data_IF_472387403669
#
_entry.id   IF_472387403669
#
_cell.length_a   1.000
_cell.length_b   1.000
_cell.length_c   1.000
_cell.angle_alpha   90.00
_cell.angle_beta   90.00
_cell.angle_gamma   90.00
#
_symmetry.space_group_name_H-M   'P 1'
#
loop_
_entity.id
_entity.type
_entity.pdbx_description
1 polymer ?
#
# COMPACT_ATOMS: atom_id res chain seq x y z
N UNK A 1 -10.26 -15.64 -27.48
CA UNK A 1 -11.37 -14.88 -25.57
C UNK A 1 -10.29 -14.16 -24.72
N UNK A 2 -10.99 -12.70 -24.65
CA UNK A 2 -10.12 -12.07 -23.41
C UNK A 2 -10.13 -12.87 -22.37
N UNK A 3 -8.75 -12.67 -21.61
CA UNK A 3 -8.53 -13.52 -20.43
C UNK A 3 -8.24 -12.28 -19.05
N UNK A 4 -8.82 -12.04 -18.29
CA UNK A 4 -8.68 -11.53 -17.07
C UNK A 4 -7.34 -12.17 -16.38
N UNK A 5 -6.10 -11.91 -15.70
CA UNK A 5 -5.39 -12.84 -14.69
C UNK A 5 -6.08 -13.73 -14.05
N UNK A 6 -5.79 -14.79 -13.12
CA UNK A 6 -5.95 -15.65 -12.35
C UNK A 6 -6.31 -14.71 -11.19
N UNK A 7 -7.66 -14.84 -10.03
CA UNK A 7 -7.61 -14.18 -8.72
C UNK A 7 -6.64 -13.95 -8.23
N UNK A 8 -5.86 -15.34 -8.23
CA UNK A 8 -4.59 -15.72 -6.91
C UNK A 8 -3.73 -14.82 -7.43
N UNK A 9 -3.61 -14.35 -9.14
CA UNK A 9 -2.40 -13.51 -9.34
C UNK A 9 -2.95 -11.98 -9.54
N UNK A 10 -4.18 -11.48 -9.76
CA UNK A 10 -4.74 -10.06 -9.26
C UNK A 10 -4.00 -9.10 -8.80
N UNK A 11 -3.55 -8.45 -8.78
CA UNK A 11 -3.67 -7.52 -7.48
C UNK A 11 -4.05 -6.23 -6.92
N UNK A 12 -5.28 -6.20 -8.25
CA UNK A 12 -6.00 -5.61 -8.25
C UNK A 12 -5.80 -4.30 -8.16
N UNK A 13 -5.17 -3.87 -9.35
CA UNK A 13 -5.00 -2.12 -9.72
C UNK A 13 -6.14 -1.93 -10.61
N UNK A 14 -6.91 -2.71 -11.26
CA UNK A 14 -8.23 -2.28 -11.84
C UNK A 14 -7.61 -1.86 -13.41
N UNK A 15 -6.48 -1.60 -13.59
CA UNK A 15 -6.02 -0.75 -15.47
C UNK A 15 -6.76 -1.28 -16.00
N UNK A 16 -7.41 -2.85 -15.80
CA UNK A 16 -7.95 -3.59 -17.06
C UNK A 16 -9.84 -2.85 -17.12
N UNK A 17 -9.80 -2.22 -16.16
CA UNK A 17 -10.91 -1.41 -15.94
C UNK A 17 -11.29 -0.21 -16.17
N UNK A 18 -10.34 0.03 -15.93
CA UNK A 18 -9.51 2.16 -16.37
C UNK A 18 -9.38 2.08 -17.95
N UNK A 19 -9.32 0.74 -18.77
CA UNK A 19 -8.96 0.76 -20.05
C UNK A 19 -10.14 0.04 -20.84
N UNK A 20 -10.99 0.15 -19.97
CA UNK A 20 -12.06 -1.03 -21.05
C UNK A 20 -13.04 0.08 -21.73
N UNK A 21 -12.60 0.13 -23.08
CA UNK A 21 -13.71 1.27 -23.98
C UNK A 21 -15.08 1.11 -23.83
N UNK A 22 -15.67 -0.09 -23.45
CA UNK A 22 -16.94 -0.49 -23.15
C UNK A 22 -17.49 -0.95 -22.08
N UNK A 23 -16.39 -0.30 -20.89
CA UNK A 23 -16.79 -0.22 -19.57
C UNK A 23 -17.40 -2.02 -19.41
N UNK A 24 -16.78 -2.72 -19.98
CA UNK A 24 -17.20 -3.58 -19.00
C UNK A 24 -16.81 -4.84 -18.36
N UNK A 25 -16.43 -4.11 -17.77
CA UNK A 25 -15.14 -4.99 -16.45
C UNK A 25 -15.71 -4.11 -15.17
N UNK A 26 -16.49 -5.27 -14.65
CA UNK A 26 -16.91 -4.82 -13.36
C UNK A 26 -15.88 -5.33 -11.79
N UNK A 27 -16.45 -4.73 -10.45
CA UNK A 27 -15.32 -4.35 -9.48
C UNK A 27 -16.25 -5.72 -8.58
N UNK A 28 -16.05 -6.66 -8.39
CA UNK A 28 -16.53 -7.67 -7.29
C UNK A 28 -15.29 -7.79 -6.28
N UNK A 29 -16.15 -8.11 -4.76
CA UNK A 29 -15.88 -8.68 -3.50
C UNK A 29 -15.16 -9.91 -3.28
N UNK A 30 -14.23 -10.14 -3.08
CA UNK A 30 -13.91 -11.52 -2.15
C UNK A 30 -14.73 -11.61 -0.45
N UNK A 31 -14.62 -12.64 -0.06
CA UNK A 31 -14.55 -12.76 1.03
C UNK A 31 -14.19 -11.86 2.71
N UNK A 32 -12.47 -11.69 2.34
CA UNK A 32 -11.65 -11.18 2.83
C UNK A 32 -11.88 -9.38 2.57
N UNK A 33 -12.69 -9.39 1.79
CA UNK A 33 -12.93 -7.77 1.30
C UNK A 33 -12.24 -7.04 -0.21
N UNK A 34 -11.37 -8.08 -0.51
CA UNK A 34 -10.70 -7.31 -2.08
C UNK A 34 -10.96 -7.37 -2.79
N UNK A 35 -11.03 -6.54 -3.58
CA UNK A 35 -12.07 -6.67 -5.08
C UNK A 35 -11.37 -7.07 -5.93
N UNK A 36 -11.71 -7.47 -6.91
CA UNK A 36 -11.29 -7.89 -8.44
C UNK A 36 -12.21 -7.47 -9.44
N UNK A 37 -11.56 -7.56 -10.69
CA UNK A 37 -12.40 -7.63 -11.63
C UNK A 37 -13.31 -8.61 -12.42
N UNK A 38 -14.04 -8.41 -12.84
CA UNK A 38 -14.95 -9.18 -13.90
C UNK A 38 -15.72 -9.01 -14.76
N UNK A 39 -15.39 -9.59 -16.44
CA UNK A 39 -16.27 -9.37 -17.46
C UNK A 39 -17.28 -9.15 -17.40
N UNK A 40 -18.34 -8.69 -17.82
CA UNK A 40 -19.24 -8.41 -18.28
C UNK A 40 -19.74 -8.97 -19.57
N UNK A 41 -20.18 -9.85 -20.02
CA UNK A 41 -20.37 -10.63 -21.33
C UNK A 41 -20.85 -10.00 -22.11
N UNK A 42 -21.87 -9.23 -21.81
CA UNK A 42 -23.03 -8.60 -22.09
C UNK A 42 -22.49 -7.39 -23.03
N UNK A 43 -21.53 -6.49 -22.22
CA UNK A 43 -20.90 -5.83 -22.87
C UNK A 43 -20.07 -5.70 -23.54
N UNK A 44 -18.87 -7.20 -23.12
CA UNK A 44 -17.60 -7.32 -23.63
C UNK A 44 -18.08 -7.62 -25.30
N UNK A 45 -17.14 -6.75 -26.00
CA UNK A 45 -16.49 -6.89 -27.62
C UNK A 45 -15.55 -7.25 -27.88
N UNK A 46 -14.60 -8.65 -26.97
CA UNK A 46 -13.55 -9.21 -27.42
C UNK A 46 -12.35 -8.43 -27.49
N UNK A 47 -12.30 -7.07 -27.44
CA UNK A 47 -11.18 -6.53 -27.82
C UNK A 47 -9.62 -6.73 -27.77
N UNK A 48 -9.76 -7.70 -26.48
CA UNK A 48 -8.28 -7.50 -25.84
C UNK A 48 -7.51 -7.16 -25.47
N UNK A 49 -8.08 -5.50 -24.77
CA UNK A 49 -7.06 -4.43 -24.31
C UNK A 49 -7.45 -4.51 -22.66
N UNK A 50 -7.66 -5.39 -22.16
CA UNK A 50 -7.78 -5.76 -20.83
C UNK A 50 -6.51 -6.52 -20.57
N UNK A 51 -6.35 -7.43 -21.11
CA UNK A 51 -5.13 -8.59 -21.41
C UNK A 51 -3.93 -8.16 -21.65
N UNK A 52 -4.05 -6.81 -22.53
CA UNK A 52 -2.55 -6.13 -22.99
C UNK A 52 -2.39 -4.84 -21.97
N UNK A 53 -3.09 -4.51 -21.53
CA UNK A 53 -3.26 -3.56 -19.76
C UNK A 53 -2.50 -4.46 -18.58
N UNK A 54 -2.98 -5.46 -18.58
CA UNK A 54 -2.61 -6.48 -17.78
C UNK A 54 -0.98 -6.61 -17.53
N UNK A 55 -0.40 -5.98 -16.15
CA UNK A 55 0.92 -5.71 -16.08
C UNK A 55 1.58 -7.47 -15.56
N UNK A 56 0.17 -8.04 -14.67
CA UNK A 56 0.34 -9.77 -14.83
C UNK A 56 0.54 -10.56 -15.57
N UNK A 57 -0.02 -10.46 -17.11
CA UNK A 57 -0.34 -10.78 -18.30
C UNK A 57 0.77 -10.52 -19.20
N UNK A 58 1.11 -9.41 -19.44
CA UNK A 58 1.88 -8.55 -19.97
C UNK A 58 2.77 -7.44 -19.27
N UNK A 59 3.95 -8.36 -19.05
CA UNK A 59 4.82 -7.99 -18.00
C UNK A 59 6.01 -6.58 -18.17
N UNK A 60 6.09 -5.50 -17.37
CA UNK A 60 7.06 -4.25 -17.60
C UNK A 60 8.44 -4.96 -17.62
N UNK A 61 9.64 -4.12 -18.28
CA UNK A 61 10.68 -4.39 -18.06
C UNK A 61 11.30 -3.61 -16.80
N UNK A 62 12.14 -4.24 -16.15
CA UNK A 62 12.49 -3.78 -14.26
C UNK A 62 13.98 -2.78 -14.52
N UNK A 63 14.14 -1.92 -13.58
CA UNK A 63 15.71 -1.86 -13.74
C UNK A 63 16.41 -1.84 -12.26
N UNK A 64 17.71 -2.51 -12.60
CA UNK A 64 18.56 -2.69 -10.63
C UNK A 64 18.59 -1.49 -10.99
N UNK A 65 18.42 -0.71 -9.61
CA UNK A 65 18.84 0.39 -8.83
C UNK A 65 19.95 0.30 -9.25
N UNK A 66 20.47 2.07 -9.56
CA UNK A 66 21.69 2.81 -9.89
C UNK A 66 22.02 3.09 -9.13
N UNK A 67 21.87 3.76 -7.94
CA UNK A 67 22.23 4.07 -6.55
C UNK A 67 21.05 3.86 -5.66
N UNK A 68 21.78 3.25 -4.17
CA UNK A 68 20.91 3.09 -3.15
C UNK A 68 22.05 4.28 -1.99
N UNK A 69 20.84 4.88 -1.22
CA UNK A 69 20.91 5.69 -0.69
C UNK A 69 20.37 5.80 1.30
N UNK A 70 20.94 5.67 1.93
CA UNK A 70 19.90 5.79 3.41
C UNK A 70 19.22 7.60 3.43
N UNK A 71 18.56 7.85 3.83
CA UNK A 71 18.28 9.16 4.43
C UNK A 71 17.67 9.06 5.92
N UNK A 72 17.76 10.29 6.13
CA UNK A 72 17.61 10.94 7.61
C UNK A 72 16.97 12.45 7.66
N UNK A 73 15.64 12.62 7.34
CA UNK A 73 14.85 13.80 7.77
C UNK A 73 15.28 14.26 9.23
N UNK A 74 14.95 15.65 9.33
CA UNK A 74 14.71 16.17 10.46
C UNK A 74 13.75 15.21 12.04
N UNK A 75 14.14 15.42 13.00
CA UNK A 75 13.81 14.58 14.22
C UNK A 75 12.17 14.55 14.28
N UNK A 76 11.74 16.12 13.60
CA UNK A 76 10.12 16.38 13.56
C UNK A 76 9.57 15.55 12.43
N UNK A 77 10.18 16.00 11.34
CA UNK A 77 9.39 14.71 10.44
C UNK A 77 9.52 13.59 10.51
N UNK A 78 10.87 13.12 11.04
CA UNK A 78 11.00 11.50 11.37
C UNK A 78 9.83 10.96 12.44
N UNK A 79 9.55 11.62 13.57
CA UNK A 79 8.42 11.16 14.33
C UNK A 79 6.86 11.19 13.58
N UNK A 80 6.80 12.33 12.47
CA UNK A 80 5.40 12.34 12.07
C UNK A 80 5.46 10.95 10.79
N UNK A 81 6.78 10.07 10.82
CA UNK A 81 6.38 9.47 9.31
C UNK A 81 6.87 8.02 9.64
N UNK A 82 6.52 7.00 9.10
CA UNK A 82 7.27 5.14 9.28
C UNK A 82 8.66 5.28 9.84
N UNK A 83 9.25 6.16 8.89
CA UNK A 83 10.63 5.56 8.04
C UNK A 83 11.61 6.92 8.54
N UNK A 84 12.74 7.56 7.54
CA UNK A 84 13.67 8.33 7.77
C UNK A 84 12.88 9.45 7.34
N UNK A 85 11.37 9.66 6.73
CA UNK A 85 10.85 10.81 6.61
C UNK A 85 11.31 11.40 5.15
N UNK A 86 11.66 10.08 4.45
CA UNK A 86 12.00 10.60 2.48
C UNK A 86 10.98 11.63 2.09
N UNK A 87 10.04 10.63 1.72
CA UNK A 87 8.50 10.84 1.53
C UNK A 87 7.96 12.49 1.59
N UNK A 88 8.08 12.89 2.95
CA UNK A 88 7.22 14.52 3.28
C UNK A 88 8.26 15.16 2.67
N UNK A 89 10.01 15.07 2.78
CA UNK A 89 10.57 15.48 1.88
C UNK A 89 10.94 15.39 0.26
N UNK A 90 10.53 14.86 -0.01
CA UNK A 90 10.55 14.69 -1.80
C UNK A 90 9.11 15.15 -2.08
N UNK A 91 7.87 14.99 -1.59
CA UNK A 91 6.68 15.75 -1.94
C UNK A 91 6.60 17.31 -1.79
N UNK A 92 7.30 18.01 -0.78
CA UNK A 92 7.42 18.99 -0.51
C UNK A 92 8.29 19.73 -1.67
N UNK A 93 9.18 18.91 -1.76
CA UNK A 93 10.57 19.24 -3.33
C UNK A 93 9.76 19.57 -4.60
N UNK A 94 9.14 18.73 -4.67
CA UNK A 94 7.88 18.64 -5.88
C UNK A 94 6.57 19.34 -6.05
N UNK A 95 6.37 19.77 -4.81
CA UNK A 95 4.97 20.69 -4.84
C UNK A 95 5.44 21.97 -5.25
N UNK A 96 6.50 22.43 -4.60
CA UNK A 96 7.01 23.48 -4.70
C UNK A 96 7.57 23.84 -6.29
N UNK A 97 7.98 22.39 -7.20
CA UNK A 97 7.96 22.93 -8.70
C UNK A 97 6.96 22.42 -9.13
N UNK A 98 5.51 23.14 -8.70
CA UNK A 98 4.43 22.56 -9.34
C UNK A 98 3.40 21.12 -9.67
N UNK A 99 4.37 20.18 -9.15
CA UNK A 99 3.74 18.71 -8.82
C UNK A 99 2.54 18.76 -8.14
N UNK A 100 1.87 17.73 -8.75
CA UNK A 100 0.08 17.04 -8.16
C UNK A 100 0.94 15.92 -7.31
N UNK A 101 0.61 15.60 -5.86
CA UNK A 101 1.30 14.76 -5.45
C UNK A 101 0.21 13.66 -5.51
N UNK A 102 0.33 12.61 -5.71
CA UNK A 102 -0.58 11.42 -5.33
C UNK A 102 -0.17 9.88 -4.62
N UNK A 103 -1.28 10.23 -3.44
CA UNK A 103 -0.66 8.76 -2.60
C UNK A 103 -1.85 9.06 -1.81
N UNK A 104 -1.62 7.24 -0.69
CA UNK A 104 -2.32 7.09 0.25
C UNK A 104 -3.02 7.89 1.37
N UNK A 105 -4.28 8.48 1.58
CA UNK A 105 -4.60 8.67 2.89
C UNK A 105 -5.68 7.66 3.28
N UNK A 106 -5.97 7.68 4.75
CA UNK A 106 -7.16 7.20 5.38
C UNK A 106 -9.14 7.76 4.81
N UNK A 107 -10.06 7.12 4.89
CA UNK A 107 -11.14 7.72 5.09
C UNK A 107 -11.42 8.56 6.23
N UNK A 108 -12.21 10.04 6.38
CA UNK A 108 -12.17 9.97 7.36
C UNK A 108 -12.73 9.65 8.37
N UNK A 109 -13.36 8.24 8.38
CA UNK A 109 -13.83 7.32 9.59
C UNK A 109 -12.64 6.16 10.03
N UNK A 110 -11.38 6.35 9.22
CA UNK A 110 -10.23 5.87 9.74
C UNK A 110 -10.68 4.32 9.01
N UNK A 111 -12.07 3.80 8.72
CA UNK A 111 -12.33 2.38 8.46
C UNK A 111 -11.81 1.90 6.97
N UNK A 112 -11.21 2.72 5.93
CA UNK A 112 -10.77 1.95 4.65
C UNK A 112 -9.60 3.45 4.06
N UNK A 113 -8.58 2.97 3.27
CA UNK A 113 -8.08 3.86 2.66
C UNK A 113 -7.80 4.39 1.25
N UNK A 114 -7.53 5.46 0.88
CA UNK A 114 -8.08 5.88 -0.50
C UNK A 114 -6.48 5.93 -1.39
N UNK A 115 -6.41 6.25 -2.52
CA UNK A 115 -5.99 7.22 -3.41
C UNK A 115 -6.68 8.18 -3.15
N UNK A 116 -5.50 9.50 -3.50
CA UNK A 116 -5.52 11.18 -3.53
C UNK A 116 -4.81 11.51 -4.44
N UNK A 117 -5.45 12.71 -5.42
CA UNK A 117 -4.53 13.37 -6.27
C UNK A 117 -4.76 14.82 -5.61
N UNK A 118 -3.45 15.57 -5.46
CA UNK A 118 -3.58 16.94 -4.70
C UNK A 118 -2.61 17.99 -4.45
N UNK A 119 -2.43 19.29 -4.64
CA UNK A 119 -1.39 20.30 -4.29
C UNK A 119 -1.36 20.52 -2.57
N UNK A 120 -2.79 19.93 -2.24
CA UNK A 120 -3.20 20.76 -0.80
C UNK A 120 -2.44 20.16 0.35
N UNK A 121 -1.16 20.69 1.42
CA UNK A 121 -0.26 20.83 2.05
C UNK A 121 -1.38 19.49 3.40
N UNK A 122 -2.23 20.05 3.53
CA UNK A 122 -2.93 19.53 4.35
C UNK A 122 -3.38 18.00 4.34
N UNK A 123 -3.52 17.77 2.97
CA UNK A 123 -3.81 16.56 2.31
C UNK A 123 -2.33 15.59 2.34
N UNK A 124 -1.47 16.39 1.52
CA UNK A 124 0.07 15.73 1.69
C UNK A 124 0.10 14.88 2.69
N UNK A 125 0.11 16.43 4.05
CA UNK A 125 0.53 15.31 5.43
C UNK A 125 -0.32 14.10 6.27
N UNK A 126 -1.52 14.14 5.60
CA UNK A 126 -2.40 12.71 5.74
C UNK A 126 -1.55 11.42 5.00
N UNK A 127 -0.82 12.03 4.23
CA UNK A 127 -0.38 10.44 3.31
C UNK A 127 0.77 10.31 3.85
N UNK A 128 1.45 11.17 4.97
CA UNK A 128 2.35 10.16 5.83
C UNK A 128 1.75 9.21 6.40
N UNK A 129 2.84 8.07 6.71
CA UNK A 129 2.68 6.81 7.43
C UNK A 129 1.83 6.19 6.72
N UNK A 130 2.13 4.49 7.09
CA UNK A 130 1.72 3.26 6.69
C UNK A 130 0.59 2.80 6.85
N UNK A 131 -0.32 2.88 5.71
CA UNK A 131 -1.68 2.11 5.86
C UNK A 131 -1.95 0.73 5.70
N UNK A 132 -1.64 -0.40 6.27
CA UNK A 132 -1.65 -1.64 6.40
C UNK A 132 -2.79 -2.42 5.86
N UNK A 133 -3.60 -1.76 5.00
CA UNK A 133 -4.78 -2.17 4.31
C UNK A 133 -4.43 -2.09 3.03
N UNK A 134 -5.69 -3.21 2.17
CA UNK A 134 -5.38 -2.34 0.80
C UNK A 134 -6.74 -0.95 0.60
N UNK A 135 -5.56 -0.46 -0.14
CA UNK A 135 -6.29 0.91 -0.36
C UNK A 135 -7.08 1.07 -1.73
N UNK A 136 -7.97 1.69 -2.05
CA UNK A 136 -9.20 1.93 -2.66
C UNK A 136 -8.31 2.71 -3.79
N UNK A 137 -8.06 2.55 -5.19
CA UNK A 137 -7.30 3.04 -6.09
C UNK A 137 -8.67 4.47 -6.72
N UNK A 138 -9.87 4.32 -6.53
CA UNK A 138 -10.49 5.12 -6.93
C UNK A 138 -10.70 5.68 -8.34
N UNK A 139 -10.34 5.38 -9.33
CA UNK A 139 -9.96 5.83 -10.67
C UNK A 139 -8.94 6.36 -10.69
N UNK A 140 -8.09 6.31 -9.67
CA UNK A 140 -6.75 7.69 -9.77
C UNK A 140 -5.92 7.60 -11.03
N UNK A 141 -5.95 6.27 -11.79
CA UNK A 141 -5.42 6.28 -12.84
C UNK A 141 -5.32 7.13 -13.84
N UNK A 142 -6.85 7.25 -13.86
CA UNK A 142 -7.74 8.12 -15.13
C UNK A 142 -7.46 9.75 -14.76
N UNK A 143 -7.38 9.84 -13.17
CA UNK A 143 -7.00 11.29 -12.98
C UNK A 143 -5.90 11.87 -13.38
N UNK A 144 -4.88 10.96 -13.01
CA UNK A 144 -3.55 11.04 -13.28
C UNK A 144 -2.84 11.27 -14.85
N UNK A 145 -3.75 10.33 -15.35
CA UNK A 145 -3.72 10.18 -16.50
C UNK A 145 -4.20 11.23 -17.67
N UNK A 146 -4.92 12.22 -17.00
CA UNK A 146 -5.95 13.18 -17.16
C UNK A 146 -4.92 14.84 -17.16
N UNK A 147 -4.43 14.38 -15.89
CA UNK A 147 -3.46 15.98 -15.55
C UNK A 147 -2.21 15.84 -16.42
N UNK A 148 -1.45 14.56 -16.83
CA UNK A 148 -0.75 14.79 -17.48
C UNK A 148 -0.87 14.81 -19.06
N UNK A 149 -1.75 14.59 -19.46
CA UNK A 149 -2.53 15.03 -20.89
C UNK A 149 -3.18 16.53 -21.44
N UNK A 150 -3.14 17.02 -19.62
CA UNK A 150 -3.34 18.74 -19.65
C UNK A 150 -1.52 18.99 -19.39
N UNK A 151 -0.59 18.25 -19.72
CA UNK A 151 0.54 18.95 -19.69
C UNK A 151 1.28 19.07 -17.90
N UNK A 152 0.02 18.98 -16.97
CA UNK A 152 0.50 19.16 -15.59
C UNK A 152 1.69 17.65 -15.27
N UNK A 153 2.42 18.01 -14.07
CA UNK A 153 3.42 17.22 -13.44
C UNK A 153 2.88 16.39 -12.12
N UNK A 154 2.93 15.11 -12.70
CA UNK A 154 2.61 14.37 -11.07
C UNK A 154 3.82 13.38 -10.89
N UNK A 155 3.68 13.52 -9.21
CA UNK A 155 4.67 12.75 -8.48
C UNK A 155 4.11 11.90 -8.23
N UNK A 156 3.18 10.19 -8.42
CA UNK A 156 2.87 9.14 -8.25
C UNK A 156 3.52 8.40 -7.15
N UNK A 157 3.02 8.27 -5.74
CA UNK A 157 3.55 6.75 -4.81
C UNK A 157 2.92 6.14 -4.68
N UNK A 158 3.27 5.21 -4.62
CA UNK A 158 2.32 3.75 -4.31
C UNK A 158 2.81 2.43 -4.30
N UNK A 159 1.92 1.45 -4.29
CA UNK A 159 2.69 -0.18 -4.14
C UNK A 159 3.41 -0.76 -5.73
N UNK A 160 4.20 -0.94 -5.30
CA UNK A 160 4.92 -1.67 -6.76
C UNK A 160 4.44 -1.85 -7.91
N UNK A 161 2.82 -3.13 -7.43
CA UNK A 161 2.03 -3.32 -8.41
C UNK A 161 1.48 -2.21 -8.94
N UNK A 162 0.76 -1.14 -7.98
CA UNK A 162 -0.21 -0.18 -8.26
C UNK A 162 0.94 1.04 -9.96
N UNK A 163 1.94 1.14 -9.30
CA UNK A 163 3.25 1.45 -10.35
C UNK A 163 3.11 0.98 -11.94
N UNK A 164 3.01 -0.15 -11.72
CA UNK A 164 2.53 -0.87 -12.94
C UNK A 164 1.60 -1.36 -13.58
N UNK A 165 0.69 -1.03 -12.99
CA UNK A 165 -0.89 -0.21 -13.24
C UNK A 165 -0.83 1.34 -13.85
N UNK A 166 -0.46 2.05 -13.00
CA UNK A 166 -0.12 3.12 -13.96
C UNK A 166 0.41 3.49 -15.33
N UNK A 167 1.76 3.06 -14.93
CA UNK A 167 2.47 2.65 -16.37
C UNK A 167 1.48 2.36 -17.75
N UNK A 168 1.19 1.20 -17.35
CA UNK A 168 -0.10 0.71 -18.63
C UNK A 168 -1.30 1.27 -18.81
N UNK A 169 -1.30 2.62 -17.52
CA UNK A 169 -2.41 3.18 -18.80
C UNK A 169 -2.00 5.01 -19.13
N UNK A 170 -0.78 5.41 -18.71
CA UNK A 170 -0.33 6.51 -19.12
C UNK A 170 0.82 6.19 -20.38
N UNK A 171 0.24 7.29 -21.50
CA UNK A 171 1.62 7.13 -22.57
C UNK A 171 2.58 7.73 -22.41
N UNK A 172 2.06 9.44 -22.06
CA UNK A 172 3.25 10.40 -21.80
C UNK A 172 3.48 10.28 -20.20
N UNK A 173 5.12 10.13 -20.45
CA UNK A 173 6.08 9.98 -18.89
C UNK A 173 6.28 10.88 -18.53
N UNK A 174 6.89 12.32 -19.56
CA UNK A 174 7.95 13.20 -19.06
C UNK A 174 7.54 13.90 -18.10
N UNK A 175 6.27 14.25 -17.78
CA UNK A 175 5.80 14.88 -16.19
C UNK A 175 5.57 13.87 -15.19
N UNK A 176 5.44 12.67 -15.49
CA UNK A 176 5.66 11.72 -14.51
C UNK A 176 6.66 11.71 -13.85
N UNK A 177 6.64 11.34 -11.97
CA UNK A 177 7.44 10.28 -11.73
C UNK A 177 7.05 9.63 -10.87
N UNK A 178 7.25 8.03 -10.66
CA UNK A 178 7.05 7.01 -10.14
C UNK A 178 8.00 6.96 -8.66
N UNK A 179 7.28 6.41 -7.56
CA UNK A 179 8.14 6.41 -6.63
C UNK A 179 7.14 4.66 -6.26
N UNK A 180 7.88 3.79 -5.76
CA UNK A 180 7.18 2.55 -4.92
C UNK A 180 8.09 2.64 -3.76
N UNK A 181 7.21 1.19 -3.22
CA UNK A 181 7.89 0.84 -1.59
C UNK A 181 8.43 -0.04 -1.51
N UNK A 182 9.05 -0.67 -0.80
CA UNK A 182 9.45 -2.14 -0.43
C UNK A 182 8.61 -2.37 0.28
N UNK A 183 7.38 -3.10 -0.55
CA UNK A 183 6.04 -3.49 0.06
C UNK A 183 6.23 -4.83 0.44
N UNK A 184 5.49 -5.14 1.98
CA UNK A 184 5.62 -6.30 2.60
C UNK A 184 4.60 -7.17 2.54
N UNK A 185 3.39 -6.41 2.07
CA UNK A 185 2.42 -7.21 1.20
C UNK A 185 0.81 -6.31 1.68
N UNK A 186 0.09 -6.64 1.11
CA UNK A 186 -1.50 -5.70 1.08
C UNK A 186 -2.33 -6.62 2.01
N UNK A 187 -3.26 -5.50 3.05
CA UNK A 187 -3.68 -6.69 4.09
C UNK A 187 -5.04 -6.69 3.83
N UNK A 188 -6.20 -7.57 4.53
CA UNK A 188 -7.89 -7.48 3.83
C UNK A 188 -8.02 -6.41 4.72
N UNK A 189 -9.06 -5.28 3.94
CA UNK A 189 -9.36 -4.34 4.15
C UNK A 189 -10.37 -4.20 5.12
N UNK A 190 -11.52 -5.62 4.59
CA UNK A 190 -12.07 -6.19 5.55
C UNK A 190 -12.39 -6.62 7.28
N UNK A 191 -11.25 -7.41 7.55
CA UNK A 191 -10.44 -8.01 8.40
C UNK A 191 -10.45 -6.39 9.33
N UNK A 192 -9.49 -5.44 8.88
CA UNK A 192 -8.98 -4.50 9.33
C UNK A 192 -10.38 -3.73 10.09
N UNK A 193 -11.76 -2.99 8.83
CA UNK A 193 -12.45 -2.82 9.22
C UNK A 193 -13.29 -3.25 10.69
N UNK A 194 -13.68 -4.90 10.62
CA UNK A 194 -14.28 -5.47 11.57
C UNK A 194 -13.35 -5.27 12.90
N UNK A 195 -12.05 -5.67 13.05
CA UNK A 195 -11.17 -5.63 14.34
C UNK A 195 -11.39 -3.91 14.67
N UNK A 196 -11.28 -3.14 14.10
CA UNK A 196 -11.36 -1.86 14.47
C UNK A 196 -13.12 -1.27 15.01
N UNK A 197 -13.84 -1.79 14.35
CA UNK A 197 -15.38 -1.82 14.69
C UNK A 197 -15.46 -2.02 15.94
N UNK A 198 -14.97 -3.53 16.53
CA UNK A 198 -15.34 -4.07 17.71
C UNK A 198 -14.35 -3.59 18.71
N UNK A 199 -13.33 -3.03 18.41
CA UNK A 199 -12.12 -2.89 19.54
C UNK A 199 -13.28 -1.22 20.00
N UNK A 200 -13.62 -0.13 19.02
CA UNK A 200 -14.59 1.00 19.25
C UNK A 200 -15.75 0.40 19.94
N UNK A 201 -16.52 -0.52 19.48
CA UNK A 201 -17.73 -0.92 20.64
C UNK A 201 -17.44 -1.60 21.46
N UNK A 202 -16.55 -2.50 21.62
CA UNK A 202 -15.66 -2.70 23.25
C UNK A 202 -15.75 -1.33 23.84
N UNK A 203 -14.94 -0.05 23.82
CA UNK A 203 -14.45 0.52 24.13
C UNK A 203 -15.71 1.72 24.13
N UNK A 204 -17.06 1.55 23.76
CA UNK A 204 -18.40 2.29 23.61
C UNK A 204 -17.76 3.70 23.18
N UNK A 205 -17.17 3.98 22.04
CA UNK A 205 -16.85 4.86 21.03
C UNK A 205 -17.92 4.79 19.94
N UNK A 206 -17.93 5.82 19.34
CA UNK A 206 -18.45 6.13 18.00
C UNK A 206 -17.58 5.87 16.80
N UNK A 207 -17.32 5.45 15.80
CA UNK A 207 -16.70 5.59 14.53
C UNK A 207 -16.42 6.45 14.12
N UNK A 208 -17.34 8.36 14.28
CA UNK A 208 -16.93 9.62 14.13
C UNK A 208 -15.88 10.28 14.81
N UNK A 209 -15.62 9.28 16.03
CA UNK A 209 -14.44 9.87 17.23
C UNK A 209 -13.19 9.00 16.90
N UNK A 210 -13.53 8.62 16.22
CA UNK A 210 -11.31 8.21 15.68
C UNK A 210 -11.04 9.37 14.82
N UNK A 211 -9.62 9.54 15.13
CA UNK A 211 -8.85 11.00 15.09
C UNK A 211 -7.42 10.67 14.39
N UNK A 212 -7.11 9.33 14.84
CA UNK A 212 -5.85 8.58 14.09
C UNK A 212 -5.89 6.98 14.41
N UNK A 213 -5.13 6.17 13.35
CA UNK A 213 -4.85 5.11 13.42
C UNK A 213 -3.16 5.24 13.07
N UNK A 214 -2.43 4.60 13.78
CA UNK A 214 -0.89 4.41 13.28
C UNK A 214 -0.19 3.12 13.58
N UNK A 215 0.06 2.79 12.75
CA UNK A 215 0.43 1.84 12.80
C UNK A 215 2.12 1.16 12.72
N UNK A 216 2.76 2.61 12.77
CA UNK A 216 4.42 2.65 12.97
C UNK A 216 4.56 3.33 13.98
N UNK A 217 3.86 3.27 15.41
CA UNK A 217 3.85 3.99 16.54
C UNK A 217 5.66 4.61 16.75
N UNK A 218 5.66 6.17 17.10
CA UNK A 218 7.17 6.91 17.03
C UNK A 218 7.20 7.29 18.51
N UNK A 219 8.20 7.64 19.47
CA UNK A 219 9.62 6.77 18.93
C UNK A 219 9.57 5.13 19.15
N UNK A 220 10.04 4.41 18.32
CA UNK A 220 9.96 2.64 18.67
C UNK A 220 10.29 2.45 19.91
N UNK A 221 9.25 2.13 20.48
CA UNK A 221 9.36 0.76 21.87
C UNK A 221 10.42 -0.12 21.69
N UNK A 222 11.47 -0.15 22.57
CA UNK A 222 11.71 -1.32 22.66
C UNK A 222 12.69 -2.26 21.24
N UNK A 223 13.16 -1.59 20.02
CA UNK A 223 13.37 -1.81 18.91
C UNK A 223 11.92 -2.61 17.95
N UNK A 224 11.05 -2.37 18.62
CA UNK A 224 9.62 -2.78 17.75
C UNK A 224 9.38 -1.81 17.10
N UNK A 225 8.80 -2.08 15.86
CA UNK A 225 8.45 -1.36 14.57
C UNK A 225 7.24 -2.06 14.67
N UNK A 226 6.35 -2.18 15.30
CA UNK A 226 5.20 -3.52 15.18
C UNK A 226 4.05 -3.06 16.43
N UNK A 227 3.78 -1.93 16.96
CA UNK A 227 3.47 -0.84 17.29
C UNK A 227 2.35 -0.49 16.72
N UNK A 228 0.73 -0.43 16.92
CA UNK A 228 0.33 0.34 16.79
C UNK A 228 -0.77 1.40 18.11
N UNK A 229 -1.03 2.88 17.11
CA UNK A 229 -1.94 4.33 18.18
C UNK A 229 -3.16 3.72 17.70
N UNK A 230 -4.14 3.88 17.92
CA UNK A 230 -5.48 4.40 18.18
C UNK A 230 -5.78 5.47 19.08
N UNK A 231 -6.19 6.89 18.38
CA UNK A 231 -6.15 8.00 19.17
C UNK A 231 -7.88 7.89 18.86
N UNK A 232 -8.87 7.97 19.73
CA UNK A 232 -10.29 8.50 19.34
C UNK A 232 -10.65 8.79 20.95
N UNK A 233 -12.08 9.39 20.55
CA UNK A 233 -12.61 10.22 21.63
C UNK A 233 -11.58 10.95 22.73
N UNK A 234 -10.37 11.20 22.46
CA UNK A 234 -9.19 11.83 22.97
C UNK A 234 -8.71 11.22 24.05
N UNK A 235 -8.45 10.10 23.91
CA UNK A 235 -7.36 8.73 24.74
C UNK A 235 -6.94 8.13 23.56
N UNK A 236 -5.77 8.17 24.09
CA UNK A 236 -4.74 7.76 22.92
C UNK A 236 -4.66 6.15 23.82
N UNK A 237 -4.98 4.73 22.68
CA UNK A 237 -4.92 3.43 23.11
C UNK A 237 -3.27 3.12 22.32
N UNK A 238 -2.35 2.47 22.90
CA UNK A 238 -1.66 1.80 22.26
C UNK A 238 -1.14 0.19 22.37
N UNK A 239 -1.20 -0.51 21.68
CA UNK A 239 -0.82 -1.81 21.39
C UNK A 239 0.29 -2.49 20.73
N UNK A 240 0.88 -3.04 21.15
CA UNK A 240 1.68 -4.07 20.90
C UNK A 240 0.69 -4.84 19.12
N UNK A 241 1.73 -5.50 18.36
CA UNK A 241 0.96 -6.36 17.42
C UNK A 241 -0.01 -7.60 17.51
N UNK A 242 0.99 -7.88 18.77
CA UNK A 242 0.28 -9.41 18.91
C UNK A 242 -1.10 -8.91 19.76
N UNK A 243 -1.06 -7.78 20.19
CA UNK A 243 -2.46 -7.59 21.10
C UNK A 243 -3.68 -6.84 20.41
N UNK A 244 -3.80 -6.63 18.88
CA UNK A 244 -4.29 -5.79 18.14
C UNK A 244 -4.31 -6.97 16.81
N UNK A 245 -5.64 -7.70 16.70
CA UNK A 245 -5.69 -8.99 16.14
C UNK A 245 -5.06 -8.84 14.37
N UNK A 246 -5.72 -7.61 13.77
CA UNK A 246 -5.58 -7.57 12.44
C UNK A 246 -4.12 -7.36 12.64
N UNK A 247 -3.23 -6.19 13.31
CA UNK A 247 -2.05 -6.43 13.11
C UNK A 247 -0.98 -7.34 13.33
N UNK A 248 -1.81 -8.39 14.35
CA UNK A 248 -0.60 -9.62 14.36
C UNK A 248 -1.26 -10.79 12.89
N UNK A 249 -2.12 -10.59 12.70
CA UNK A 249 -2.33 -11.64 11.41
C UNK A 249 -1.82 -10.45 10.32
N UNK A 250 -1.38 -9.31 10.38
CA UNK A 250 -0.69 -8.82 8.95
C UNK A 250 0.77 -8.71 9.75
N UNK A 251 1.48 -9.28 10.26
CA UNK A 251 2.62 -8.73 10.67
C UNK A 251 3.32 -10.40 10.45
N UNK A 252 2.09 -11.27 10.79
CA UNK A 252 2.37 -12.47 10.09
C UNK A 252 2.00 -13.35 8.91
N UNK A 253 2.07 -12.05 7.95
CA UNK A 253 1.66 -12.54 6.69
C UNK A 253 0.03 -13.58 6.36
N UNK A 254 -0.68 -12.85 7.23
CA UNK A 254 -1.97 -14.44 7.15
C UNK A 254 -3.01 -13.51 6.59
N UNK A 255 -2.95 -11.92 6.24
CA UNK A 255 -3.99 -11.62 5.97
C UNK A 255 -3.88 -10.71 4.21
N UNK A 256 -3.44 -11.66 3.51
CA UNK A 256 -2.60 -10.80 2.31
C UNK A 256 -3.06 -10.87 1.39
N UNK A 257 -3.62 -10.39 0.79
CA UNK A 257 -4.10 -10.46 -1.10
C UNK A 257 -3.06 -11.51 -1.35
N UNK A 258 -3.99 -12.91 -2.24
CA UNK A 258 -3.34 -13.87 -2.01
C UNK A 258 -2.19 -13.60 -3.20
N UNK A 259 -2.31 -12.62 -3.99
CA UNK A 259 -0.99 -11.98 -5.44
C UNK A 259 0.24 -11.98 -4.65
N UNK A 260 0.04 -11.45 -2.87
CA UNK A 260 1.30 -11.14 -2.29
C UNK A 260 1.90 -12.01 -2.07
N UNK A 261 1.48 -13.50 -1.75
CA UNK A 261 2.73 -14.53 -1.29
C UNK A 261 3.47 -14.72 -2.81
N UNK A 262 3.03 -14.74 -4.41
CA UNK A 262 3.98 -14.73 -5.46
C UNK A 262 4.56 -13.55 -6.06
N UNK A 263 4.61 -12.47 -5.33
CA UNK A 263 4.43 -10.92 -5.53
C UNK A 263 5.81 -11.15 -6.55
N UNK A 264 5.26 -11.07 -7.98
CA UNK A 264 6.09 -10.27 -9.04
C UNK A 264 7.34 -9.12 -8.93
N UNK A 265 6.81 -8.45 -8.16
CA UNK A 265 7.29 -7.44 -7.67
C UNK A 265 8.52 -7.51 -6.12
N UNK A 266 8.21 -8.63 -5.68
CA UNK A 266 9.00 -9.10 -4.39
C UNK A 266 10.65 -8.91 -5.32
N UNK A 267 10.87 -7.80 -5.53
CA UNK A 267 12.98 -8.44 -6.41
C UNK A 267 13.52 -7.19 -6.21
N UNK A 268 14.45 -7.32 -6.22
CA UNK A 268 15.51 -6.03 -6.13
C UNK A 268 15.56 -4.98 -7.04
N UNK A 269 15.13 -5.72 -8.42
CA UNK A 269 14.75 -4.93 -9.77
C UNK A 269 13.38 -4.10 -9.59
N UNK A 270 13.04 -2.76 -9.90
CA UNK A 270 12.63 -2.11 -9.82
C UNK A 270 11.62 -1.76 -11.17
N UNK A 271 10.16 -0.71 -10.83
CA UNK A 271 9.81 -0.69 -11.99
C UNK A 271 9.74 0.84 -12.07
N UNK A 272 9.54 1.58 -10.91
CA UNK A 272 9.64 3.18 -10.86
C UNK A 272 11.35 3.81 -10.87
N UNK A 273 10.70 5.12 -10.75
CA UNK A 273 12.29 5.74 -10.79
C UNK A 273 12.56 5.67 -9.51
N UNK A 274 11.87 6.11 -8.45
CA UNK A 274 12.38 5.83 -6.95
C UNK A 274 11.91 4.71 -6.09
N UNK A 275 12.46 3.98 -5.80
CA UNK A 275 12.12 2.98 -4.51
C UNK A 275 12.36 3.57 -2.68
N UNK A 276 11.40 3.91 -2.12
CA UNK A 276 11.48 4.19 -0.39
C UNK A 276 11.05 2.97 0.05
N UNK A 277 11.78 2.63 1.49
CA UNK A 277 11.84 1.50 2.34
C UNK A 277 11.87 2.05 3.22
N UNK A 278 12.04 1.01 4.46
CA UNK A 278 12.73 1.24 5.86
C UNK A 278 14.63 0.71 5.54
N UNK A 279 15.29 1.10 6.18
CA UNK A 279 16.63 0.50 6.43
C UNK A 279 16.52 -0.38 7.51
N UNK A 280 16.96 -1.38 7.33
CA UNK A 280 17.13 -2.53 8.50
C UNK A 280 18.60 -2.31 8.99
N UNK A 281 18.45 -3.05 10.36
CA UNK A 281 19.94 -3.27 11.29
C UNK A 281 20.42 -2.01 12.03
N UNK A 282 19.56 -1.21 11.35
CA UNK A 282 19.61 0.29 12.43
C UNK A 282 19.03 0.09 14.03
N UNK A 283 19.98 1.13 14.88
CA UNK A 283 18.76 1.45 16.57
C UNK A 283 18.88 2.17 16.19
N UNK A 284 18.61 3.28 15.52
CA UNK A 284 17.61 4.47 15.91
C UNK A 284 16.13 4.27 15.53
N UNK A 285 15.84 5.22 16.98
CA UNK A 285 14.80 4.75 17.46
C UNK A 285 13.22 5.78 16.98
N UNK A 286 13.59 6.61 15.67
CA UNK A 286 13.22 7.68 14.99
C UNK A 286 13.25 6.78 13.60
N UNK A 287 13.65 6.01 12.87
CA UNK A 287 14.10 5.12 11.91
C UNK A 287 15.05 5.95 10.51
N UNK A 288 14.70 5.63 9.78
CA UNK A 288 16.12 5.95 8.52
C UNK A 288 15.84 4.92 7.12
N UNK A 289 15.04 5.88 6.00
CA UNK A 289 14.67 5.59 5.00
C UNK A 289 15.45 5.07 3.95
N UNK A 290 15.73 3.58 3.38
CA UNK A 290 16.27 3.53 2.12
C UNK A 290 15.77 3.85 1.10
N UNK A 291 16.68 4.68 0.56
CA UNK A 291 15.77 5.18 -1.14
C UNK A 291 16.87 4.69 -2.43
N UNK A 292 16.20 3.78 -3.60
CA UNK A 292 16.98 3.57 -4.40
C UNK A 292 16.32 3.76 -5.66
N UNK A 293 17.58 4.76 -6.56
CA UNK A 293 17.00 5.62 -7.65
C UNK A 293 17.20 4.49 -8.63
N UNK A 294 16.39 4.12 -9.96
CA UNK A 294 16.37 3.14 -10.66
C UNK A 294 16.61 2.91 -12.09
N UNK A 295 16.01 4.51 -12.39
CA UNK A 295 16.04 4.74 -13.68
C UNK A 295 16.82 6.56 -14.24
N UNK A 296 17.28 6.67 -15.79
CA UNK A 296 17.72 7.72 -15.74
C UNK A 296 17.08 9.17 -15.07
N UNK A 297 15.69 9.23 -15.12
CA UNK A 297 15.22 10.09 -14.48
C UNK A 297 14.72 10.04 -12.95
N UNK A 298 15.06 9.06 -12.63
CA UNK A 298 15.83 8.62 -10.90
C UNK A 298 17.00 9.27 -10.48
N UNK A 299 17.75 8.99 -11.50
CA UNK A 299 19.35 9.53 -11.19
C UNK A 299 19.29 11.57 -11.13
N UNK A 300 18.79 12.14 -12.31
CA UNK A 300 18.39 13.55 -12.69
C UNK A 300 17.47 13.84 -11.17
N UNK A 301 16.70 13.14 -10.61
CA UNK A 301 16.22 13.89 -9.52
C UNK A 301 17.27 12.87 -8.45
N UNK A 302 17.82 12.19 -8.39
CA UNK A 302 18.99 12.14 -6.66
C UNK A 302 20.34 13.65 -7.38
N UNK A 303 20.49 13.68 -8.20
CA UNK A 303 21.69 14.51 -9.02
C UNK A 303 20.67 16.24 -8.13
N UNK A 304 19.41 16.28 -8.55
CA UNK A 304 19.29 17.65 -7.50
C UNK A 304 18.78 17.49 -6.10
N UNK A 305 18.15 16.57 -5.31
CA UNK A 305 17.94 16.48 -4.07
C UNK A 305 19.12 15.83 -3.09
N UNK A 306 20.21 15.30 -3.36
CA UNK A 306 21.34 14.92 -2.90
C UNK A 306 21.57 16.06 -1.57
N UNK A 307 22.12 15.66 -0.28
CA UNK A 307 22.34 16.74 0.42
C UNK A 307 23.06 15.71 1.67
N UNK A 308 23.33 16.62 2.63
CA UNK A 308 24.07 15.85 3.84
C UNK A 308 23.42 15.03 5.11
N UNK A 309 21.96 14.96 4.71
CA UNK A 309 21.24 14.05 4.92
C UNK A 309 20.89 12.81 4.35
N UNK A 310 21.68 12.38 3.14
CA UNK A 310 22.04 11.52 2.46
C UNK A 310 22.73 10.66 3.10
N UNK A 311 23.22 9.73 3.02
CA UNK A 311 24.33 8.65 3.57
C UNK A 311 24.68 7.35 2.52
N UNK A 312 25.78 6.88 2.10
CA UNK A 312 26.00 5.56 1.25
C UNK A 312 25.30 4.85 2.33
N UNK A 313 25.07 3.16 2.22
CA UNK A 313 24.83 2.31 2.58
C UNK A 313 26.11 1.47 2.07
N UNK A 314 26.29 0.71 3.39
CA UNK A 314 27.27 -0.15 3.73
C UNK A 314 26.76 -1.35 2.65
N UNK A 315 28.22 -2.52 2.41
CA UNK A 315 27.40 -3.72 1.29
C UNK A 315 26.44 -4.56 2.77
N UNK A 316 27.11 -4.67 3.66
CA UNK A 316 26.03 -5.32 4.66
C UNK A 316 24.80 -5.01 4.86
N UNK A 317 24.35 -3.70 4.28
CA UNK A 317 23.21 -2.73 4.52
C UNK A 317 22.53 -3.29 2.98
N UNK A 318 23.04 -3.50 2.21
CA UNK A 318 22.57 -3.52 0.62
C UNK A 318 22.18 -5.10 0.89
N UNK A 319 22.92 -6.05 1.22
CA UNK A 319 23.01 -7.24 1.15
C UNK A 319 21.40 -7.98 2.19
N UNK A 320 21.69 -6.89 3.37
CA UNK A 320 20.20 -7.33 4.10
C UNK A 320 18.66 -6.98 3.72
N UNK A 321 19.06 -5.88 3.05
CA UNK A 321 17.98 -5.28 2.36
C UNK A 321 17.89 -6.18 0.84
N UNK A 322 18.32 -7.23 0.17
CA UNK A 322 18.66 -8.19 -0.69
C UNK A 322 17.87 -9.14 -0.04
N UNK A 323 18.68 -9.95 1.12
CA UNK A 323 17.08 -11.05 2.05
C UNK A 323 16.02 -10.72 2.02
N UNK A 324 14.90 -9.35 1.96
CA UNK A 324 13.64 -8.63 2.19
C UNK A 324 13.08 -9.73 0.94
N UNK A 325 13.50 -9.75 -0.08
CA UNK A 325 13.06 -10.43 -1.37
C UNK A 325 12.69 -12.03 -1.27
N UNK A 326 12.08 -12.43 -0.50
CA UNK A 326 11.55 -14.14 -0.43
C UNK A 326 10.24 -14.17 -0.84
N UNK A 327 10.32 -15.27 -1.63
CA UNK A 327 8.95 -15.82 -2.10
C UNK A 327 8.47 -16.19 -0.65
N UNK A 328 6.89 -15.72 -0.63
CA UNK A 328 6.54 -16.61 0.27
C UNK A 328 5.42 -17.73 0.16
N UNK A 329 4.93 -19.03 1.07
CA UNK A 329 3.98 -19.56 0.51
C UNK A 329 2.37 -19.32 1.36
N UNK A 330 1.95 -19.67 0.75
CA UNK A 330 0.47 -19.06 1.25
C UNK A 330 0.15 -19.91 2.46
N UNK A 331 -0.16 -19.57 3.62
CA UNK A 331 -0.09 -20.17 4.69
C UNK A 331 -1.94 -20.96 5.11
N UNK A 332 -1.46 -22.12 5.23
CA UNK A 332 -2.66 -22.68 5.41
C UNK A 332 -3.96 -22.22 5.95
N UNK A 333 -3.83 -21.28 7.14
CA UNK A 333 -4.21 -20.55 8.10
C UNK A 333 -5.48 -19.50 7.06
N UNK A 334 -4.31 -19.33 5.83
CA UNK A 334 -5.06 -18.20 5.22
C UNK A 334 -6.23 -18.52 4.48
N UNK A 335 -6.50 -20.12 4.26
CA UNK A 335 -6.94 -20.05 3.39
C UNK A 335 -9.08 -20.64 4.39
N UNK A 336 -8.13 -21.23 5.77
CA UNK A 336 -8.99 -21.04 6.98
C UNK A 336 -10.14 -20.13 7.44
N UNK A 337 -9.21 -18.67 7.35
CA UNK A 337 -9.45 -17.86 7.73
C UNK A 337 -10.79 -17.17 6.01
N UNK A 338 -10.47 -17.26 4.85
CA UNK A 338 -10.97 -16.88 3.68
C UNK A 338 -12.00 -17.75 4.15
N UNK A 339 -12.12 -18.99 4.11
CA UNK A 339 -13.60 -20.13 4.52
C UNK A 339 -14.69 -19.30 5.70
N UNK A 340 -14.22 -18.77 6.73
CA UNK A 340 -14.69 -18.73 7.51
C UNK A 340 -15.20 -17.39 7.47
N UNK A 341 -14.61 -16.42 6.96
CA UNK A 341 -15.03 -15.16 6.14
C UNK A 341 -16.15 -14.88 5.66
N UNK A 342 -16.12 -16.16 4.14
CA UNK A 342 -17.12 -16.49 3.13
C UNK A 342 -18.42 -16.93 3.81
N UNK A 343 -18.37 -17.93 5.06
CA UNK A 343 -19.50 -18.12 5.79
C UNK A 343 -20.32 -17.09 6.31
N UNK A 344 -19.32 -15.91 6.44
CA UNK A 344 -20.26 -14.45 7.51
C UNK A 344 -20.81 -14.06 6.51
N UNK A 345 -20.68 -14.17 5.32
CA UNK A 345 -21.32 -13.23 4.17
C UNK A 345 -22.00 -13.88 3.79
N UNK A 346 -22.56 -15.33 3.36
CA UNK A 346 -23.42 -15.95 3.38
C UNK A 346 -24.66 -15.27 4.61
N UNK A 347 -24.37 -15.53 5.53
CA UNK A 347 -25.55 -15.64 6.81
C UNK A 347 -25.63 -14.12 7.50
N UNK A 348 -26.14 -13.23 6.55
CA UNK A 348 -26.54 -12.28 6.51
C UNK A 348 -27.71 -11.98 7.65
N UNK A 349 -28.28 -12.95 8.08
CA UNK A 349 -29.22 -13.54 9.46
C UNK A 349 -28.40 -13.15 10.47
N UNK A 350 -27.82 -13.06 11.48
CA UNK A 350 -27.39 -12.96 12.64
C UNK A 350 -26.19 -12.53 13.10
N UNK A 351 -26.49 -11.09 13.36
CA UNK A 351 -25.40 -10.47 14.09
C UNK A 351 -24.21 -11.08 15.56
N UNK A 352 -25.28 -12.16 15.86
CA UNK A 352 -24.71 -13.15 16.83
C UNK A 352 -23.03 -13.64 16.55
N UNK A 353 -23.62 -14.34 15.21
CA UNK A 353 -22.73 -15.16 14.74
C UNK A 353 -21.47 -14.80 14.66
N UNK A 354 -21.83 -13.84 13.90
CA UNK A 354 -20.48 -12.48 13.36
C UNK A 354 -19.38 -12.20 14.59
N UNK A 355 -20.01 -11.99 15.45
CA UNK A 355 -19.10 -12.08 16.78
C UNK A 355 -18.38 -13.68 16.95
N UNK A 356 -18.71 -14.18 17.11
CA UNK A 356 -18.68 -15.75 17.38
C UNK A 356 -17.43 -16.24 16.51
N UNK A 357 -17.88 -15.65 15.10
CA UNK A 357 -16.59 -16.16 13.94
C UNK A 357 -15.32 -15.32 14.39
N UNK A 358 -15.67 -14.09 14.34
CA UNK A 358 -14.20 -13.23 14.64
C UNK A 358 -13.51 -13.56 15.45
N UNK A 359 -14.26 -13.45 16.98
CA UNK A 359 -13.78 -14.36 18.27
C UNK A 359 -13.21 -15.83 17.77
N UNK A 360 -13.65 -16.34 16.92
CA UNK A 360 -13.03 -17.55 15.73
C UNK A 360 -11.61 -17.50 15.13
N UNK A 361 -11.42 -16.57 14.84
CA UNK A 361 -10.58 -15.91 13.45
C UNK A 361 -9.75 -14.91 14.74
N UNK A 362 -10.09 -14.90 15.67
CA UNK A 362 -9.06 -13.45 16.62
C UNK A 362 -9.09 -14.50 17.78
N UNK A 363 -9.24 -15.70 18.17
CA UNK A 363 -8.66 -16.84 18.88
C UNK A 363 -7.55 -17.33 18.02
N UNK A 364 -7.74 -18.02 16.84
CA UNK A 364 -6.51 -18.35 15.89
C UNK A 364 -5.05 -17.58 16.10
N UNK A 365 -5.26 -16.15 16.38
CA UNK A 365 -4.09 -15.21 16.51
C UNK A 365 -3.84 -15.11 17.54
N UNK A 366 -4.45 -15.75 19.30
CA UNK A 366 -3.88 -15.91 19.98
C UNK A 366 -2.99 -17.00 20.61
N UNK A 367 -2.30 -17.93 18.94
CA UNK A 367 -2.00 -18.42 19.07
C UNK A 367 -0.34 -18.29 19.14
#
# INVERSE_FOLDING_TARGET
>A
MNHLCEQKDCTGCFVCADNCPQNAIIISTNSLGFLFPEIDQKRCVDCGICTQSCHVLSPIKKHVPRFLYSYKGTDEDRLKSSSGAFFPFLARKMLSKGYYICGVVFAEDFLSAKYVVTRADTTIEKMRKSKYLAADLNSVFKDVKKLLDQGEKVLFIGLPCHVAGLLKTVQHKDNLITVDLLCFGVGSPWIYKECLLQFLRKEKIAGSEVELVDFRHKPFLNDSHTVIDIVAAGNKYTFQAKDFPYYNGYVNALLFRESCYSCKYNTFERLSDITIGDTLGHKDILGESIVFFNTDRGCEIAEEILNRRFGCLSEDQIEETKKRFVKRKVPELYYKISSCANYLKIEKRYLRNKIKVLEKIMGIFNL
#
